data_IF_449790901122
#
_entry.id   IF_449790901122
#
_cell.length_a   1.000
_cell.length_b   1.000
_cell.length_c   1.000
_cell.angle_alpha   90.00
_cell.angle_beta   90.00
_cell.angle_gamma   90.00
#
_symmetry.space_group_name_H-M   'P 1'
#
loop_
_entity.id
_entity.type
_entity.pdbx_description
1 polymer ?
#
# COMPACT_ATOMS: atom_id res chain seq x y z
N UNK A 1 -52.80 19.49 20.28
CA UNK A 1 -51.96 18.72 19.34
C UNK A 1 -50.96 19.70 18.62
N UNK A 2 -49.56 19.34 18.47
CA UNK A 2 -48.83 20.41 17.67
C UNK A 2 -48.05 19.67 16.45
N UNK A 3 -48.41 19.98 15.26
CA UNK A 3 -47.81 19.17 14.25
C UNK A 3 -46.21 19.74 14.19
N UNK A 4 -45.36 18.99 14.62
CA UNK A 4 -43.52 19.48 13.59
C UNK A 4 -43.94 19.35 12.53
N UNK A 5 -43.28 20.12 11.78
CA UNK A 5 -42.64 20.27 10.50
C UNK A 5 -41.17 19.74 10.41
N UNK A 6 -40.93 18.45 10.11
CA UNK A 6 -39.51 18.30 9.23
C UNK A 6 -38.97 18.20 7.68
N UNK A 7 -38.13 20.00 8.25
CA UNK A 7 -37.71 20.10 6.85
C UNK A 7 -36.30 19.34 7.11
N UNK A 8 -36.90 18.49 5.56
CA UNK A 8 -36.32 17.65 5.06
C UNK A 8 -35.18 18.51 3.95
N UNK A 9 -33.99 19.40 4.29
CA UNK A 9 -32.84 19.71 3.30
C UNK A 9 -31.90 18.74 3.39
N UNK A 10 -31.58 18.06 1.97
CA UNK A 10 -30.26 17.19 2.39
C UNK A 10 -29.85 17.60 0.64
N UNK A 11 -29.41 19.11 0.29
CA UNK A 11 -28.74 19.30 -0.97
C UNK A 11 -27.90 18.41 -1.14
N UNK A 12 -27.87 17.10 -1.79
CA UNK A 12 -26.67 16.25 -2.31
C UNK A 12 -26.19 16.40 -3.66
N UNK A 13 -25.62 17.88 -3.92
CA UNK A 13 -24.80 17.90 -4.64
C UNK A 13 -23.78 18.91 -4.53
N UNK A 14 -22.44 18.34 -4.24
CA UNK A 14 -21.31 18.28 -3.69
C UNK A 14 -20.10 17.42 -4.05
N UNK A 15 -19.52 17.44 -5.08
CA UNK A 15 -18.36 17.12 -5.56
C UNK A 15 -17.53 18.16 -4.81
N UNK A 16 -17.50 18.05 -3.92
CA UNK A 16 -16.86 19.32 -3.32
C UNK A 16 -15.37 19.11 -3.34
N UNK A 17 -14.56 20.24 -3.36
CA UNK A 17 -12.82 19.80 -2.91
C UNK A 17 -12.94 19.27 -0.90
N UNK A 18 -12.37 18.21 -0.94
CA UNK A 18 -12.09 17.76 0.11
C UNK A 18 -10.65 18.14 0.77
N UNK A 19 -10.28 17.98 2.18
CA UNK A 19 -9.31 18.55 2.39
C UNK A 19 -7.80 17.86 2.03
N UNK A 20 -7.76 16.82 1.94
CA UNK A 20 -6.83 15.90 1.61
C UNK A 20 -6.41 16.35 -0.33
N UNK A 21 -7.78 17.37 -1.05
CA UNK A 21 -6.79 17.68 -2.42
C UNK A 21 -6.16 19.16 -1.86
N UNK A 22 -5.93 19.51 -1.24
CA UNK A 22 -5.50 20.40 -0.93
C UNK A 22 -4.15 20.22 -0.23
N UNK A 23 -3.90 19.22 1.07
CA UNK A 23 -2.99 18.56 1.21
C UNK A 23 -1.90 17.91 0.19
N UNK A 24 -2.52 17.11 -0.38
CA UNK A 24 -2.05 16.93 -2.12
C UNK A 24 -1.11 17.78 -2.46
N UNK A 25 -1.91 18.66 -3.03
CA UNK A 25 -1.49 19.70 -4.12
C UNK A 25 -0.11 20.32 -3.54
N UNK A 26 -0.36 20.69 -2.01
CA UNK A 26 1.05 20.78 -2.01
C UNK A 26 2.15 19.80 -1.33
N UNK A 27 1.90 18.59 -1.43
CA UNK A 27 2.71 17.64 -1.54
C UNK A 27 4.10 17.66 -2.78
N UNK A 28 5.52 17.97 -1.95
CA UNK A 28 6.09 18.18 -2.94
C UNK A 28 6.26 17.17 -4.44
N UNK A 29 6.89 17.28 -5.55
CA UNK A 29 6.72 16.11 -6.31
C UNK A 29 7.25 15.35 -6.13
N UNK A 30 8.58 15.57 -5.15
CA UNK A 30 9.95 14.21 -5.27
C UNK A 30 9.12 13.24 -4.06
N UNK A 31 8.16 13.47 -3.34
CA UNK A 31 7.54 12.87 -2.43
C UNK A 31 6.47 11.94 -2.87
N UNK A 32 5.96 12.06 -4.02
CA UNK A 32 5.08 11.28 -4.51
C UNK A 32 5.46 10.07 -4.90
N UNK A 33 6.86 10.00 -5.54
CA UNK A 33 7.67 8.33 -5.13
C UNK A 33 9.03 8.92 -4.15
N UNK A 34 8.48 8.51 -2.95
CA UNK A 34 9.29 9.04 -1.99
C UNK A 34 10.21 8.27 -1.88
N UNK A 35 11.57 9.38 -1.33
CA UNK A 35 13.11 8.99 -1.39
C UNK A 35 13.48 8.15 -0.25
N UNK A 36 12.32 6.97 0.18
CA UNK A 36 13.09 6.37 1.42
C UNK A 36 13.75 5.46 1.45
N UNK A 37 14.66 5.30 3.04
CA UNK A 37 15.82 4.17 3.25
C UNK A 37 15.22 2.92 3.05
N UNK A 38 15.60 1.99 2.53
CA UNK A 38 15.54 0.16 2.83
C UNK A 38 15.16 0.22 3.82
N UNK A 39 15.54 0.69 5.09
CA UNK A 39 15.24 0.13 6.36
C UNK A 39 13.58 0.90 6.69
N UNK A 40 13.27 2.09 5.95
CA UNK A 40 12.13 2.82 6.78
C UNK A 40 11.06 1.61 5.64
N UNK A 41 11.30 1.46 4.53
CA UNK A 41 10.44 0.66 3.86
C UNK A 41 9.96 -0.75 4.19
N UNK A 42 11.07 -1.50 5.03
CA UNK A 42 10.47 -2.89 5.71
C UNK A 42 9.92 -2.75 6.78
N UNK A 43 10.14 -1.30 7.64
CA UNK A 43 9.37 -1.31 8.48
C UNK A 43 7.48 -0.71 8.24
N UNK A 44 7.68 0.16 7.36
CA UNK A 44 6.63 0.85 7.22
C UNK A 44 5.77 -0.83 6.26
N UNK A 45 6.26 -1.69 5.81
CA UNK A 45 5.75 -2.57 5.07
C UNK A 45 5.24 -3.53 6.36
N UNK A 46 6.38 -4.09 7.63
CA UNK A 46 5.73 -4.60 8.87
C UNK A 46 4.46 -4.35 9.58
N UNK A 47 4.90 -2.72 9.74
CA UNK A 47 3.69 -1.57 10.24
C UNK A 47 2.22 -2.22 9.49
N UNK A 48 2.44 -1.53 8.30
CA UNK A 48 0.67 -1.31 7.74
C UNK A 48 0.45 -2.42 7.17
N UNK A 49 1.29 -3.49 6.24
CA UNK A 49 0.68 -4.42 5.93
C UNK A 49 0.86 -5.41 6.54
N UNK A 50 1.87 -6.27 7.19
CA UNK A 50 1.59 -7.26 8.31
C UNK A 50 1.07 -6.96 9.28
N UNK A 51 1.37 -6.13 10.02
CA UNK A 51 0.70 -5.57 11.55
C UNK A 51 -1.37 -5.58 10.97
N UNK A 52 -1.56 -5.86 9.98
CA UNK A 52 -3.20 -5.60 9.54
C UNK A 52 -3.22 -6.51 8.73
N UNK A 53 -2.84 -8.16 8.74
CA UNK A 53 -3.29 -9.18 7.16
C UNK A 53 -4.03 -9.75 7.45
N UNK A 54 -4.94 -9.41 8.88
CA UNK A 54 -6.06 -10.04 8.58
C UNK A 54 -7.10 -9.46 8.76
N UNK A 55 -7.18 -7.80 9.18
CA UNK A 55 -8.07 -6.48 8.59
C UNK A 55 -7.28 -5.68 7.99
N UNK A 56 -7.13 -5.97 6.74
CA UNK A 56 -6.74 -4.51 5.92
C UNK A 56 -7.27 -3.48 5.73
N UNK A 57 -8.87 -4.04 5.89
CA UNK A 57 -9.93 -2.86 5.48
C UNK A 57 -9.77 -1.83 6.74
N UNK A 58 -9.30 -2.32 7.82
CA UNK A 58 -8.87 -1.25 9.03
C UNK A 58 -7.40 -0.37 8.82
N UNK A 59 -6.79 -0.25 8.02
CA UNK A 59 -5.36 0.44 7.16
C UNK A 59 -5.51 1.10 7.41
N UNK A 60 -6.86 1.93 6.71
CA UNK A 60 -6.64 3.18 5.66
C UNK A 60 -7.16 4.02 6.92
N UNK A 61 -8.10 3.76 8.28
CA UNK A 61 -7.99 4.70 9.71
C UNK A 61 -6.68 4.94 9.94
N UNK A 62 -5.60 3.61 10.20
CA UNK A 62 -4.06 4.14 10.79
C UNK A 62 -3.35 5.11 10.00
N UNK A 63 -3.26 4.48 8.39
CA UNK A 63 -2.74 5.53 7.78
C UNK A 63 -3.06 7.10 7.65
N UNK A 64 -4.23 7.42 7.78
CA UNK A 64 -4.75 8.60 7.79
C UNK A 64 -4.37 9.40 9.17
N UNK A 65 -4.78 8.65 10.22
CA UNK A 65 -3.90 9.08 11.78
C UNK A 65 -2.34 9.07 11.79
N UNK A 66 -1.81 8.27 10.94
CA UNK A 66 -0.10 8.88 10.26
C UNK A 66 0.04 9.82 9.55
N UNK A 67 -1.00 10.35 9.34
CA UNK A 67 -0.82 11.94 7.98
C UNK A 67 -0.95 11.52 6.76
N UNK A 68 -0.93 10.28 6.62
CA UNK A 68 -0.98 9.99 4.73
C UNK A 68 -2.33 10.50 4.29
N UNK A 69 -2.60 10.77 2.93
CA UNK A 69 -3.10 11.29 2.30
C UNK A 69 -3.18 10.44 1.08
N UNK A 70 -4.77 10.27 0.91
CA UNK A 70 -5.11 9.78 -0.69
C UNK A 70 -4.58 10.25 -1.73
N UNK A 71 -4.25 9.08 -2.69
CA UNK A 71 -3.73 10.24 -3.96
C UNK A 71 -5.31 9.51 -5.02
N UNK A 72 -6.15 10.47 -5.27
CA UNK A 72 -7.31 10.44 -5.83
C UNK A 72 -6.31 9.73 -7.55
N UNK A 73 -7.37 8.62 -7.76
CA UNK A 73 -7.29 8.20 -9.80
C UNK A 73 -8.40 8.47 -10.10
N UNK A 74 -8.21 8.78 -11.01
CA UNK A 74 -9.01 8.99 -12.47
C UNK A 74 -9.73 7.28 -12.95
N UNK A 75 -9.10 6.33 -12.56
CA UNK A 75 -9.33 5.13 -12.49
C UNK A 75 -9.81 4.80 -11.44
N UNK A 76 -10.74 3.63 -11.52
CA UNK A 76 -10.63 2.37 -10.93
C UNK A 76 -9.40 1.91 -10.13
N UNK A 77 -8.32 1.99 -9.29
CA UNK A 77 -7.40 1.75 -8.86
C UNK A 77 -7.68 -0.06 -8.71
N UNK A 78 -6.55 -0.63 -8.60
CA UNK A 78 -6.09 -2.10 -7.95
C UNK A 78 -6.34 -1.45 -6.25
N UNK A 79 -5.33 -0.50 -6.14
CA UNK A 79 -4.76 -0.28 -5.26
C UNK A 79 -5.01 1.21 -4.91
N UNK A 80 -5.87 1.81 -3.67
CA UNK A 80 -5.79 2.83 -3.06
C UNK A 80 -4.29 3.19 -2.63
N UNK A 81 -3.62 4.22 -2.94
CA UNK A 81 -2.56 4.90 -3.17
C UNK A 81 -2.28 6.19 -1.49
N UNK A 82 -1.49 5.59 -0.68
CA UNK A 82 -1.38 6.80 0.59
C UNK A 82 -0.30 7.21 0.49
N UNK A 83 0.00 8.63 0.13
CA UNK A 83 1.48 9.24 0.65
C UNK A 83 1.75 10.42 1.65
N UNK A 84 2.63 10.65 1.68
CA UNK A 84 2.96 11.81 2.99
C UNK A 84 4.10 12.63 2.51
N UNK A 85 4.26 14.01 3.04
CA UNK A 85 5.25 14.92 2.54
C UNK A 85 6.66 14.65 3.47
N UNK A 86 6.80 13.75 3.95
CA UNK A 86 8.22 13.57 5.07
C UNK A 86 9.11 12.45 4.35
N UNK A 87 8.88 12.07 3.02
CA UNK A 87 9.60 10.87 2.81
C UNK A 87 9.32 9.32 3.18
N UNK A 88 8.31 9.33 4.72
CA UNK A 88 7.71 7.94 4.50
C UNK A 88 7.53 7.02 3.27
N UNK A 89 7.91 5.81 3.28
CA UNK A 89 6.87 4.97 1.75
C UNK A 89 5.54 5.48 1.43
N UNK A 90 5.43 5.18 0.35
CA UNK A 90 4.14 5.19 -0.16
C UNK A 90 3.41 3.45 0.47
N UNK A 91 1.94 3.77 1.00
CA UNK A 91 1.40 2.57 0.96
C UNK A 91 0.59 2.35 0.13
N UNK A 92 -0.09 1.67 -0.58
CA UNK A 92 -0.99 1.34 -1.17
C UNK A 92 -1.73 -0.30 -0.82
N UNK A 93 -3.14 -0.29 -0.85
CA UNK A 93 -4.29 -0.74 0.28
C UNK A 93 -5.27 -1.64 -1.13
N UNK A 94 -5.49 -2.72 -1.43
CA UNK A 94 -6.24 -3.00 -1.94
C UNK A 94 -7.91 -2.28 -1.13
N UNK A 95 -8.79 -2.05 -1.61
CA UNK A 95 -10.23 -1.53 -0.84
C UNK A 95 -11.13 -3.02 -0.52
N UNK A 96 -10.98 -3.71 -1.41
CA UNK A 96 -11.99 -4.63 -1.16
C UNK A 96 -11.16 -6.44 -1.75
N UNK A 97 -9.93 -6.35 -1.57
CA UNK A 97 -9.04 -7.30 -1.29
C UNK A 97 -7.64 -7.73 -0.28
N UNK A 98 -7.67 -8.34 -0.32
CA UNK A 98 -6.70 -8.97 0.74
C UNK A 98 -4.85 -8.38 0.59
N UNK A 99 -4.96 -7.28 0.51
CA UNK A 99 -3.68 -6.61 -0.43
C UNK A 99 -3.39 -5.50 -0.39
N UNK A 100 -2.02 -5.86 0.00
CA UNK A 100 -1.51 -4.54 0.69
C UNK A 100 0.07 -4.05 0.20
N UNK A 101 0.98 -2.76 -0.06
CA UNK A 101 2.07 -3.04 -0.26
C UNK A 101 2.62 -1.84 0.08
N UNK A 102 4.00 -1.84 0.39
CA UNK A 102 4.80 -0.67 0.22
C UNK A 102 5.84 -0.05 -0.59
N UNK A 103 6.06 1.04 -1.44
CA UNK A 103 7.08 1.58 -2.12
C UNK A 103 7.95 2.82 -2.08
N UNK A 104 8.95 2.76 -2.57
CA UNK A 104 9.51 3.97 -2.61
C UNK A 104 10.45 3.91 -3.87
N UNK A 105 11.05 5.45 -4.02
CA UNK A 105 12.15 5.21 -4.94
C UNK A 105 13.12 3.89 -5.16
N UNK A 106 13.26 3.22 -6.43
CA UNK A 106 14.66 1.96 -6.36
C UNK A 106 15.90 2.81 -5.67
N UNK A 107 16.55 1.92 -5.25
CA UNK A 107 17.68 2.05 -4.19
C UNK A 107 18.67 0.78 -3.94
N UNK A 108 19.91 1.72 -3.85
CA UNK A 108 20.78 0.39 -3.70
C UNK A 108 20.35 -0.30 -2.49
N UNK A 109 20.23 -1.29 -1.93
CA UNK A 109 20.42 -2.41 -0.83
C UNK A 109 18.57 -2.72 -0.69
N UNK A 110 17.85 -2.25 -1.12
CA UNK A 110 16.51 -3.08 -1.28
C UNK A 110 15.61 -4.52 -1.41
N UNK A 111 16.35 -4.54 -2.74
CA UNK A 111 16.24 -6.30 -2.63
C UNK A 111 17.25 -6.95 -1.39
N UNK A 112 18.28 -6.58 -1.24
CA UNK A 112 18.62 -7.56 0.00
C UNK A 112 18.05 -7.58 1.82
N UNK A 113 17.66 -6.27 1.74
CA UNK A 113 17.27 -5.39 3.20
C UNK A 113 15.59 -6.55 3.37
N UNK A 114 14.85 -6.40 1.97
CA UNK A 114 13.67 -7.34 1.91
C UNK A 114 13.73 -8.29 2.18
N UNK A 115 14.34 -9.26 1.53
CA UNK A 115 15.16 -10.89 1.34
C UNK A 115 15.50 -10.86 2.95
N UNK A 116 16.23 -10.44 3.64
CA UNK A 116 16.78 -10.75 4.84
C UNK A 116 15.53 -10.41 5.85
N UNK A 117 15.00 -9.45 5.87
CA UNK A 117 13.16 -9.20 6.78
C UNK A 117 12.31 -10.70 6.24
N UNK A 118 12.33 -10.85 5.09
CA UNK A 118 11.67 -11.99 4.79
C UNK A 118 11.79 -13.47 5.49
N UNK A 119 13.10 -13.68 5.53
CA UNK A 119 13.44 -14.45 5.97
C UNK A 119 13.00 -14.65 7.60
N UNK A 120 13.79 -13.46 8.28
CA UNK A 120 13.55 -13.02 9.63
C UNK A 120 12.42 -13.26 9.98
N UNK A 121 11.51 -12.35 9.32
CA UNK A 121 10.02 -12.22 9.72
C UNK A 121 9.07 -13.34 9.63
N UNK A 122 9.39 -14.41 8.54
CA UNK A 122 8.36 -15.29 7.67
C UNK A 122 9.42 -16.47 7.62
N UNK A 123 9.77 -16.96 9.04
CA UNK A 123 11.31 -18.29 8.93
C UNK A 123 10.36 -19.57 8.14
N UNK A 124 9.13 -20.01 8.27
CA UNK A 124 8.48 -21.19 7.52
C UNK A 124 8.30 -20.37 5.79
N UNK A 125 8.40 -19.53 5.30
CA UNK A 125 8.24 -19.26 4.05
C UNK A 125 9.14 -19.76 2.85
N UNK A 126 7.94 -20.27 1.95
CA UNK A 126 8.64 -21.05 0.77
C UNK A 126 8.92 -20.26 -0.49
N UNK A 127 9.76 -19.90 -0.96
CA UNK A 127 10.64 -19.31 -2.16
C UNK A 127 9.60 -19.89 -3.52
N UNK A 128 8.26 -19.32 -4.27
CA UNK A 128 7.44 -19.49 -5.17
C UNK A 128 8.09 -19.07 -6.57
N UNK A 129 7.99 -19.59 -7.54
CA UNK A 129 8.43 -19.08 -8.53
C UNK A 129 7.77 -17.64 -9.28
N UNK A 130 8.41 -16.56 -9.08
CA UNK A 130 7.88 -15.15 -9.37
C UNK A 130 6.87 -14.94 -10.72
N UNK A 131 7.40 -15.83 -11.91
CA UNK A 131 5.92 -16.00 -12.99
C UNK A 131 4.56 -16.08 -12.27
N UNK A 132 4.77 -17.27 -11.72
CA UNK A 132 3.53 -17.35 -11.03
C UNK A 132 2.48 -16.30 -9.93
N UNK A 133 2.93 -15.43 -9.72
CA UNK A 133 2.25 -14.85 -9.49
C UNK A 133 2.38 -12.62 -10.16
N UNK A 134 2.96 -12.49 -10.63
CA UNK A 134 2.89 -11.74 -11.99
C UNK A 134 4.01 -10.84 -12.99
N UNK A 135 4.10 -10.57 -13.29
CA UNK A 135 4.90 -9.87 -14.66
C UNK A 135 6.06 -8.65 -13.70
N UNK A 136 7.13 -8.70 -13.49
CA UNK A 136 8.14 -7.70 -12.77
C UNK A 136 8.43 -8.32 -11.59
N UNK A 137 7.50 -9.61 -11.18
CA UNK A 137 7.47 -9.84 -10.09
C UNK A 137 9.64 -10.28 -9.83
N UNK A 138 10.02 -9.74 -9.02
CA UNK A 138 11.69 -10.46 -8.80
C UNK A 138 11.54 -11.66 -7.65
N UNK A 139 11.11 -11.65 -6.79
CA UNK A 139 11.15 -12.39 -5.96
C UNK A 139 9.62 -12.74 -5.34
N UNK A 140 9.00 -14.19 -4.89
CA UNK A 140 8.26 -14.35 -3.70
C UNK A 140 8.36 -15.42 -3.05
N UNK A 141 7.46 -15.63 -2.06
CA UNK A 141 7.63 -16.11 -1.06
C UNK A 141 5.90 -16.77 -0.56
N UNK A 142 5.91 -17.84 -0.35
CA UNK A 142 4.60 -18.15 -0.21
C UNK A 142 4.42 -18.37 1.65
N UNK A 143 4.09 -18.26 2.43
CA UNK A 143 3.72 -18.09 4.27
C UNK A 143 3.10 -19.63 4.41
N UNK A 144 3.47 -20.23 4.98
CA UNK A 144 2.82 -21.69 5.46
C UNK A 144 2.39 -21.27 6.50
N UNK A 145 1.55 -20.18 6.73
CA UNK A 145 0.67 -20.47 8.20
C UNK A 145 -1.15 -20.60 7.96
N UNK A 146 -1.44 -20.87 8.98
CA UNK A 146 -3.33 -21.26 8.81
C UNK A 146 -4.03 -20.41 7.30
N UNK A 147 -3.48 -18.95 7.36
CA UNK A 147 -4.26 -18.22 6.21
C UNK A 147 -2.51 -17.28 5.96
N UNK A 148 -2.40 -18.55 4.27
CA UNK A 148 -1.24 -19.02 3.42
C UNK A 148 -1.31 -17.11 3.10
N UNK A 149 -0.16 -16.27 2.75
CA UNK A 149 -0.46 -15.29 2.54
C UNK A 149 1.09 -15.59 0.98
N UNK A 150 1.32 -14.63 0.09
CA UNK A 150 2.42 -14.02 -0.83
C UNK A 150 3.24 -12.99 -0.40
N UNK A 151 4.22 -12.58 0.16
CA UNK A 151 5.14 -12.04 0.20
C UNK A 151 5.73 -11.75 -1.22
N UNK A 152 5.79 -10.83 -1.92
CA UNK A 152 6.48 -10.10 -2.81
C UNK A 152 7.17 -9.41 -3.29
N UNK A 153 8.18 -9.15 -4.00
CA UNK A 153 9.18 -7.92 -4.57
C UNK A 153 9.16 -7.56 -6.14
N UNK A 154 8.84 -6.41 -5.97
CA UNK A 154 8.99 -5.23 -7.18
C UNK A 154 9.42 -4.55 -7.59
N UNK A 155 10.16 -4.74 -9.27
CA UNK A 155 10.41 -3.10 -9.48
C UNK A 155 9.52 -2.98 -10.65
N UNK A 156 8.93 -1.36 -10.32
CA UNK A 156 8.07 -0.69 -11.73
C UNK A 156 8.60 0.88 -12.03
N UNK A 157 8.73 0.80 -13.65
CA UNK A 157 9.37 1.92 -14.49
C UNK A 157 10.19 1.92 -14.91
N UNK A 158 11.33 2.45 -15.95
CA UNK A 158 12.07 2.09 -17.11
C UNK A 158 13.37 1.98 -16.17
N UNK A 159 13.92 0.92 -16.70
CA UNK A 159 15.77 0.48 -16.52
C UNK A 159 16.51 1.38 -15.91
N UNK A 160 16.43 3.21 -16.42
CA UNK A 160 16.96 4.36 -16.95
C UNK A 160 16.66 5.64 -16.52
N UNK A 161 15.74 5.18 -15.87
CA UNK A 161 14.68 6.23 -15.00
C UNK A 161 14.43 6.11 -13.28
N UNK A 162 13.54 6.84 -13.18
CA UNK A 162 12.94 6.59 -11.51
C UNK A 162 12.24 5.98 -11.31
N UNK A 163 12.49 4.24 -11.26
CA UNK A 163 12.29 2.80 -10.77
C UNK A 163 11.81 2.81 -9.27
N UNK A 164 10.39 2.39 -9.46
CA UNK A 164 9.70 2.31 -7.79
C UNK A 164 9.73 0.78 -7.23
N UNK A 165 10.78 0.73 -5.95
CA UNK A 165 10.43 -0.42 -5.47
C UNK A 165 9.42 -0.72 -4.69
N UNK A 166 8.76 -1.89 -4.96
CA UNK A 166 7.93 -2.11 -4.57
C UNK A 166 7.81 -3.49 -3.23
N UNK A 167 7.70 -3.41 -1.95
CA UNK A 167 7.36 -5.18 -1.23
C UNK A 167 5.75 -5.23 -0.83
N UNK A 168 5.20 -5.88 -1.43
CA UNK A 168 3.28 -6.04 -0.95
C UNK A 168 3.35 -7.72 -0.51
N UNK A 169 2.00 -7.99 -0.01
CA UNK A 169 1.57 -9.15 0.37
C UNK A 169 0.07 -9.22 -0.13
N UNK A 170 -0.11 -10.71 -0.73
CA UNK A 170 -1.61 -10.48 -1.45
C UNK A 170 -1.90 -12.02 -0.42
N UNK A 171 -3.12 -12.07 -0.10
CA UNK A 171 -4.13 -13.14 0.54
C UNK A 171 -3.83 -14.61 -0.17
N UNK A 172 -3.56 -15.44 -0.76
CA UNK A 172 -3.22 -16.69 -1.21
C UNK A 172 -4.58 -17.23 -1.24
N UNK A 173 -5.31 -16.90 -2.09
CA UNK A 173 -6.73 -17.33 -2.42
C UNK A 173 -6.62 -18.48 -3.18
N UNK A 174 -6.46 -19.54 -2.67
CA UNK A 174 -6.06 -21.01 -2.86
C UNK A 174 -7.40 -20.95 -3.49
N UNK A 175 -7.09 -20.82 -4.95
CA UNK A 175 -8.18 -21.22 -6.27
C UNK A 175 -8.61 -22.36 -6.19
N UNK A 176 -9.59 -22.93 -5.82
CA UNK A 176 -10.55 -24.37 -5.78
C UNK A 176 -9.79 -25.06 -7.07
#
# INVERSE_FOLDING_TARGET
MLAAFTVTSACAIGGGVTPSMFELANIWQYNIIPKSSPRSLVTAFDRYCVGYADRLSTVRPALLDADYVLVPTTRQPALDTYVVDDRRPMVMVAPQAASCAVAAESRTGQSHRATTYVADRFANAREIPPADIGPNVERAWLTQDANPLVVFTMRQGPPSGPATFMIGLIGAKVRP
#
